data_IF_952830323206
#
_entry.id   IF_952830323206
#
_cell.length_a   1.000
_cell.length_b   1.000
_cell.length_c   1.000
_cell.angle_alpha   90.00
_cell.angle_beta   90.00
_cell.angle_gamma   90.00
#
_symmetry.space_group_name_H-M   'P 1'
#
loop_
_entity.id
_entity.type
_entity.pdbx_description
1 polymer ?
#
# COMPACT_ATOMS: atom_id res chain seq x y z
N UNK A 1 21.79 1.86 9.69
CA UNK A 1 20.70 2.92 10.34
C UNK A 1 19.29 2.28 9.41
N UNK A 2 18.27 2.36 10.30
CA UNK A 2 16.78 2.08 9.54
C UNK A 2 15.80 2.64 9.97
N UNK A 3 15.18 3.25 9.02
CA UNK A 3 14.12 4.31 9.30
C UNK A 3 12.49 3.68 9.03
N UNK A 4 11.66 3.73 10.30
CA UNK A 4 10.30 3.10 9.91
C UNK A 4 9.70 4.15 9.95
N UNK A 5 8.61 4.39 8.74
CA UNK A 5 7.52 5.10 8.51
C UNK A 5 5.95 4.10 9.02
N UNK A 6 4.85 5.01 9.56
CA UNK A 6 3.71 4.66 9.51
C UNK A 6 3.05 4.85 8.27
N UNK A 7 2.42 3.88 7.88
CA UNK A 7 1.51 3.54 6.23
C UNK A 7 0.18 4.69 6.58
N UNK A 8 0.02 5.16 5.23
CA UNK A 8 -1.06 6.47 4.85
C UNK A 8 -2.00 5.44 4.85
N UNK A 9 -3.46 6.08 5.03
CA UNK A 9 -4.98 5.30 4.76
C UNK A 9 -4.68 6.11 3.35
N UNK A 10 -4.84 6.96 3.08
CA UNK A 10 -5.13 7.84 1.55
C UNK A 10 -3.95 6.96 0.76
N UNK A 11 -4.30 6.72 -0.54
CA UNK A 11 -3.51 6.13 -1.64
C UNK A 11 -3.71 6.58 -2.73
N UNK A 12 -2.60 7.28 -3.53
CA UNK A 12 -2.84 7.64 -4.91
C UNK A 12 -2.07 6.92 -5.64
N UNK A 13 -2.62 6.18 -6.87
CA UNK A 13 -2.05 5.31 -7.92
C UNK A 13 -1.80 6.05 -9.05
N UNK A 14 -2.17 7.62 -9.18
CA UNK A 14 -1.95 7.93 -10.42
C UNK A 14 -0.91 8.62 -10.76
N UNK A 15 0.17 8.54 -9.98
CA UNK A 15 1.73 8.77 -9.98
C UNK A 15 2.09 7.22 -11.07
N UNK A 16 2.65 7.94 -12.15
CA UNK A 16 3.61 6.83 -13.25
C UNK A 16 5.16 7.12 -11.99
N UNK A 17 6.00 6.46 -12.02
CA UNK A 17 6.95 6.50 -11.72
C UNK A 17 8.05 5.16 -12.36
N UNK A 18 9.12 5.71 -13.00
CA UNK A 18 9.94 5.02 -13.70
C UNK A 18 11.14 4.65 -13.01
N UNK A 19 10.98 3.48 -12.30
CA UNK A 19 11.51 2.94 -10.96
C UNK A 19 11.77 1.19 -11.08
N UNK A 20 12.81 0.18 -10.72
CA UNK A 20 12.40 -1.01 -10.94
C UNK A 20 11.92 -1.38 -9.45
N UNK A 21 10.48 -2.08 -9.36
CA UNK A 21 9.79 -2.43 -7.83
C UNK A 21 10.48 -3.75 -7.72
N UNK A 22 10.17 -4.30 -6.48
CA UNK A 22 10.60 -5.01 -5.54
C UNK A 22 9.22 -5.56 -5.17
N UNK A 23 8.82 -7.15 -4.85
CA UNK A 23 7.91 -7.71 -4.59
C UNK A 23 8.17 -8.13 -3.11
N UNK A 24 6.82 -7.78 -2.46
CA UNK A 24 6.61 -7.51 -0.63
C UNK A 24 7.39 -8.88 -0.18
N UNK A 25 7.75 -8.92 0.55
CA UNK A 25 8.44 -9.99 1.52
C UNK A 25 7.01 -11.41 2.07
N UNK A 26 6.23 -10.43 2.50
CA UNK A 26 4.97 -11.06 3.25
C UNK A 26 4.04 -11.49 2.65
N UNK A 27 3.92 -11.67 1.45
CA UNK A 27 2.95 -11.98 0.61
C UNK A 27 2.31 -13.23 1.43
N UNK A 28 3.33 -14.34 1.79
CA UNK A 28 1.61 -15.21 2.52
C UNK A 28 1.15 -14.93 3.71
N UNK A 29 1.86 -14.16 4.32
CA UNK A 29 1.12 -13.45 5.65
C UNK A 29 -0.19 -12.67 5.33
N UNK A 30 0.07 -11.68 4.30
CA UNK A 30 -0.96 -11.04 3.62
C UNK A 30 -1.74 -11.99 3.15
N UNK A 31 -1.74 -12.52 2.73
CA UNK A 31 -2.46 -13.92 1.82
C UNK A 31 -3.28 -14.23 3.24
N UNK A 32 -2.91 -14.67 4.32
CA UNK A 32 -4.27 -14.80 5.48
C UNK A 32 -5.14 -14.18 6.08
N UNK A 33 -4.77 -12.93 6.14
CA UNK A 33 -5.06 -12.19 6.38
C UNK A 33 -6.57 -11.53 5.29
N UNK A 34 -5.62 -11.20 4.06
CA UNK A 34 -7.48 -10.92 3.09
C UNK A 34 -8.09 -12.48 2.76
N UNK A 35 -7.91 -13.43 2.75
CA UNK A 35 -8.41 -14.44 3.20
C UNK A 35 -9.71 -14.51 4.37
N UNK A 36 -9.53 -13.92 5.37
CA UNK A 36 -10.24 -13.61 6.59
C UNK A 36 -11.17 -12.05 6.56
N UNK A 37 -10.50 -11.06 5.60
CA UNK A 37 -11.24 -10.21 5.37
C UNK A 37 -12.51 -10.80 4.25
N UNK A 38 -11.76 -11.75 3.16
CA UNK A 38 -12.88 -11.37 1.75
C UNK A 38 -14.10 -11.96 2.46
N UNK A 39 -14.36 -12.52 3.62
CA UNK A 39 -15.39 -13.26 4.18
C UNK A 39 -16.56 -12.38 4.91
N UNK A 40 -16.02 -11.09 5.07
CA UNK A 40 -16.73 -10.03 6.00
C UNK A 40 -17.71 -9.36 5.01
N UNK A 41 -18.86 -8.84 5.20
CA UNK A 41 -19.35 -7.85 4.48
C UNK A 41 -19.39 -6.49 4.56
N UNK A 42 -19.39 -5.96 3.68
CA UNK A 42 -19.30 -4.13 4.33
C UNK A 42 -19.64 -3.42 5.30
N UNK A 43 -20.52 -4.28 5.96
CA UNK A 43 -21.28 -3.70 7.02
C UNK A 43 -20.32 -4.02 8.53
N UNK A 44 -19.87 -5.52 8.51
CA UNK A 44 -18.82 -5.88 9.11
C UNK A 44 -17.62 -4.56 8.86
N UNK A 45 -17.12 -4.90 8.13
CA UNK A 45 -15.63 -3.65 7.39
C UNK A 45 -16.08 -2.60 8.09
N UNK A 46 -17.38 -1.85 7.68
CA UNK A 46 -17.53 -0.49 8.53
C UNK A 46 -17.04 -0.37 10.35
N UNK A 47 -18.26 -1.21 11.11
CA UNK A 47 -18.07 -1.62 12.19
C UNK A 47 -16.71 -1.40 12.79
N UNK A 48 -15.81 -2.90 11.99
CA UNK A 48 -14.49 -2.79 12.40
C UNK A 48 -13.42 -1.92 12.52
N UNK A 49 -13.77 -1.56 11.23
CA UNK A 49 -12.41 -0.47 11.01
C UNK A 49 -13.27 1.02 11.32
N UNK A 50 -14.23 1.11 11.63
CA UNK A 50 -15.43 2.16 11.55
C UNK A 50 -15.25 3.26 10.55
N UNK A 51 -15.21 3.07 9.72
CA UNK A 51 -15.40 3.29 8.27
C UNK A 51 -17.04 4.21 7.99
N UNK A 52 -17.25 4.98 7.20
CA UNK A 52 -18.42 5.24 6.73
C UNK A 52 -18.38 4.12 5.32
N UNK A 53 -20.01 3.95 5.24
CA UNK A 53 -20.08 3.18 4.51
C UNK A 53 -19.97 2.80 2.87
N UNK A 54 -18.92 4.15 2.25
CA UNK A 54 -19.00 4.40 1.09
C UNK A 54 -17.23 3.65 1.02
N UNK A 55 -16.62 4.14 2.11
CA UNK A 55 -15.49 3.69 2.23
C UNK A 55 -15.41 2.02 2.71
N UNK A 56 -15.98 1.38 3.55
CA UNK A 56 -16.41 0.03 3.39
C UNK A 56 -16.63 -0.26 2.69
N UNK A 57 -17.28 -0.21 1.32
CA UNK A 57 -18.01 -0.71 0.18
C UNK A 57 -16.52 -1.17 -0.75
N UNK A 58 -15.82 0.36 -0.75
CA UNK A 58 -14.52 0.26 -1.53
C UNK A 58 -13.65 -0.71 -1.24
N UNK A 59 -13.14 -0.94 0.24
CA UNK A 59 -12.22 -1.79 1.04
C UNK A 59 -13.12 -2.90 1.00
N UNK A 60 -14.08 -3.16 0.99
CA UNK A 60 -14.66 -4.63 0.40
C UNK A 60 -14.23 -5.15 -0.89
N UNK A 61 -14.47 -3.97 -2.02
CA UNK A 61 -14.14 -4.41 -3.39
C UNK A 61 -12.40 -4.63 -3.46
N UNK A 62 -12.02 -3.88 -3.03
CA UNK A 62 -10.32 -4.23 -2.95
C UNK A 62 -10.02 -5.35 -2.37
N UNK A 63 -10.59 -5.75 -1.23
CA UNK A 63 -10.02 -7.21 -0.67
C UNK A 63 -11.04 -8.04 -1.42
N UNK A 64 -12.07 -8.20 -2.26
CA UNK A 64 -12.35 -9.16 -3.21
C UNK A 64 -11.11 -9.39 -4.44
N UNK A 65 -10.83 -7.60 -4.99
CA UNK A 65 -9.98 -8.07 -5.96
C UNK A 65 -8.28 -8.05 -5.59
N UNK A 66 -8.30 -8.61 -4.51
CA UNK A 66 -6.77 -8.40 -4.55
C UNK A 66 -6.67 -10.04 -4.69
N UNK A 67 -5.30 -10.10 -5.18
CA UNK A 67 -4.46 -11.78 -5.41
C UNK A 67 -2.91 -11.42 -4.71
N UNK A 68 -2.67 -12.48 -4.42
CA UNK A 68 -1.28 -12.66 -3.93
C UNK A 68 -0.84 -12.23 -5.35
N UNK A 69 0.52 -11.74 -6.01
CA UNK A 69 0.70 -11.62 -7.10
C UNK A 69 2.53 -11.52 -6.62
N UNK A 70 3.14 -11.77 -6.87
CA UNK A 70 4.90 -12.03 -7.20
C UNK A 70 5.27 -10.92 -8.43
N UNK A 71 4.71 -10.90 -9.72
CA UNK A 71 4.25 -9.99 -10.79
C UNK A 71 3.96 -8.64 -10.40
N UNK A 72 4.77 -7.63 -10.92
CA UNK A 72 4.08 -6.41 -10.70
C UNK A 72 3.16 -5.92 -12.34
N UNK A 73 1.99 -6.28 -12.15
CA UNK A 73 0.67 -5.33 -12.63
C UNK A 73 0.78 -3.89 -13.02
N UNK A 74 -0.52 -3.35 -13.73
CA UNK A 74 -1.07 -2.17 -13.33
C UNK A 74 -1.60 -1.84 -12.32
N UNK A 75 -2.48 -2.76 -11.50
CA UNK A 75 -2.69 -2.23 -10.07
C UNK A 75 -1.79 -2.94 -9.49
N UNK A 76 -0.60 -2.56 -9.40
CA UNK A 76 0.46 -2.53 -8.34
C UNK A 76 1.62 -1.28 -8.49
N UNK A 77 1.72 -0.69 -7.34
CA UNK A 77 2.54 0.62 -7.42
C UNK A 77 3.63 0.27 -6.07
N UNK A 78 5.31 0.83 -6.29
CA UNK A 78 6.48 0.89 -5.06
C UNK A 78 5.39 1.55 -3.70
N UNK A 79 5.08 1.36 -2.60
CA UNK A 79 4.65 1.81 -1.37
C UNK A 79 5.24 3.48 -1.46
N UNK A 80 6.12 3.48 -1.67
CA UNK A 80 6.90 4.78 -1.62
C UNK A 80 6.12 5.77 -1.89
N UNK A 81 5.56 5.36 -3.66
CA UNK A 81 5.00 6.61 -4.02
C UNK A 81 3.52 6.60 -3.68
N UNK A 82 3.01 5.59 -3.04
CA UNK A 82 1.20 5.36 -2.93
C UNK A 82 0.53 6.11 -1.97
N UNK A 83 1.56 5.98 -0.58
CA UNK A 83 0.68 6.59 0.22
C UNK A 83 1.02 7.81 0.00
N UNK A 84 -0.39 8.87 0.74
CA UNK A 84 -0.18 10.02 1.25
C UNK A 84 -0.69 10.70 2.09
N UNK A 85 -0.35 11.73 2.60
CA UNK A 85 -0.09 12.14 3.75
C UNK A 85 0.33 12.81 4.62
N UNK A 86 0.55 13.60 5.52
CA UNK A 86 1.96 14.85 6.09
C UNK A 86 3.32 14.13 5.94
N UNK A 87 3.48 13.05 6.49
CA UNK A 87 5.02 12.37 6.43
C UNK A 87 5.06 11.90 5.01
N UNK A 88 4.41 11.60 4.56
CA UNK A 88 5.02 11.66 2.49
C UNK A 88 4.84 12.99 1.88
N UNK A 89 3.96 13.88 2.69
CA UNK A 89 4.19 15.21 1.66
C UNK A 89 5.58 15.66 2.44
N UNK A 90 5.84 16.01 3.45
CA UNK A 90 7.20 15.43 3.83
C UNK A 90 8.12 15.21 3.18
N UNK A 91 8.11 13.79 3.18
CA UNK A 91 9.44 12.95 2.42
C UNK A 91 9.47 13.52 1.14
N UNK A 92 8.66 14.10 0.50
CA UNK A 92 8.44 14.57 -1.52
C UNK A 92 9.33 13.22 -2.26
N UNK A 93 8.86 11.94 -1.83
CA UNK A 93 9.66 10.90 -2.97
C UNK A 93 9.24 11.29 -4.18
N UNK A 94 8.38 12.16 -4.45
CA UNK A 94 8.79 12.04 -6.20
C UNK A 94 9.89 13.46 -6.39
N UNK A 95 10.75 13.81 -5.50
CA UNK A 95 11.68 14.45 -6.23
C UNK A 95 13.35 14.35 -6.02
N UNK A 96 13.05 12.82 -5.69
CA UNK A 96 14.42 11.55 -4.90
C UNK A 96 14.53 11.29 -6.60
N UNK A 97 15.90 11.28 -6.71
CA UNK A 97 16.89 10.56 -7.72
C UNK A 97 16.88 9.47 -7.45
N UNK A 98 17.57 8.76 -8.41
CA UNK A 98 17.91 7.36 -8.54
C UNK A 98 18.55 6.83 -7.23
N UNK A 99 19.44 7.27 -6.76
CA UNK A 99 20.72 7.18 -5.65
C UNK A 99 19.53 7.21 -4.53
N UNK A 100 18.88 8.37 -4.38
CA UNK A 100 17.76 8.52 -3.40
C UNK A 100 16.85 7.29 -3.33
N UNK A 101 16.34 6.98 -4.02
CA UNK A 101 15.38 5.60 -4.55
C UNK A 101 16.23 4.21 -4.02
N UNK A 102 17.85 3.96 -4.29
CA UNK A 102 17.96 2.81 -3.89
C UNK A 102 18.56 2.94 -2.51
N UNK A 103 18.94 4.36 -2.11
CA UNK A 103 19.07 4.82 -0.40
C UNK A 103 17.71 4.18 0.29
N UNK A 104 16.61 4.53 -0.01
CA UNK A 104 15.30 4.34 0.70
C UNK A 104 15.35 3.01 0.78
N UNK A 105 15.16 2.45 -0.45
CA UNK A 105 15.04 0.58 -0.22
C UNK A 105 16.21 0.24 0.36
N UNK A 106 17.50 0.69 0.45
CA UNK A 106 18.26 -0.08 1.96
C UNK A 106 17.93 0.10 2.94
N UNK A 107 17.40 1.54 3.76
CA UNK A 107 17.16 2.02 4.76
C UNK A 107 16.01 2.76 5.13
N UNK A 108 14.94 2.35 4.55
CA UNK A 108 13.59 2.85 4.70
C UNK A 108 12.46 1.61 5.44
N UNK A 109 12.05 1.58 5.46
CA UNK A 109 10.52 0.41 5.71
C UNK A 109 9.37 1.24 6.10
N UNK A 110 7.88 0.80 5.39
CA UNK A 110 6.54 1.21 5.64
C UNK A 110 6.09 -0.13 6.13
#
# INVERSE_FOLDING_TARGET
MLILLSPAKTLDYSKNVDVNPTTPKFLSDSSKLIKELKTKEPQDIASLMKLSDKLAALNFDRYQSWAPSKAISEDSKPALFVFQGDVYQGLQAETFNKKDIIFAQKHLRI
#
